data_IF_182221812511
#
_entry.id   IF_182221812511
#
_cell.length_a   1.000
_cell.length_b   1.000
_cell.length_c   1.000
_cell.angle_alpha   90.00
_cell.angle_beta   90.00
_cell.angle_gamma   90.00
#
_symmetry.space_group_name_H-M   'P 1'
#
loop_
_entity.id
_entity.type
_entity.pdbx_description
1 polymer ?
#
# COMPACT_ATOMS: atom_id res chain seq x y z
N UNK A 1 -17.88 0.19 -5.00
CA UNK A 1 -16.61 0.47 -4.19
C UNK A 1 -16.65 -0.14 -2.95
N UNK A 2 -15.38 -1.32 -2.78
CA UNK A 2 -15.89 -2.05 -1.68
C UNK A 2 -14.95 -1.42 -0.86
N UNK A 3 -14.73 -1.54 0.67
CA UNK A 3 -13.74 -0.95 1.62
C UNK A 3 -13.05 -2.53 2.04
N UNK A 4 -11.96 -3.11 2.37
CA UNK A 4 -11.53 -3.96 2.97
C UNK A 4 -10.10 -3.66 3.92
N UNK A 5 -10.25 -4.75 4.92
CA UNK A 5 -9.11 -4.41 5.91
C UNK A 5 -8.07 -5.21 5.59
N UNK A 6 -6.62 -4.13 5.79
CA UNK A 6 -5.70 -4.13 5.03
C UNK A 6 -4.65 -4.51 6.11
N UNK A 7 -3.59 -5.18 6.54
CA UNK A 7 -2.66 -5.18 7.05
C UNK A 7 -0.97 -4.79 6.55
N UNK A 8 0.03 -3.98 7.14
CA UNK A 8 1.00 -4.14 6.73
C UNK A 8 2.14 -5.55 6.69
N UNK A 9 2.53 -6.10 5.34
CA UNK A 9 3.65 -6.74 5.48
C UNK A 9 4.48 -6.49 6.27
N UNK A 10 5.22 -6.85 7.11
CA UNK A 10 6.48 -6.97 7.89
C UNK A 10 7.47 -7.34 7.11
N UNK A 11 8.98 -7.08 7.26
CA UNK A 11 10.00 -7.54 6.06
C UNK A 11 10.03 -7.01 4.63
N UNK A 12 9.59 -6.22 4.66
CA UNK A 12 9.57 -5.31 3.08
C UNK A 12 10.22 -4.50 2.64
N UNK A 13 11.29 -3.60 3.98
CA UNK A 13 11.77 -2.77 3.66
C UNK A 13 12.96 -2.86 2.59
N UNK A 14 13.61 -4.29 2.35
CA UNK A 14 14.59 -4.81 1.72
C UNK A 14 14.33 -4.93 0.36
N UNK A 15 13.10 -5.13 -0.05
CA UNK A 15 12.31 -5.46 -1.09
C UNK A 15 12.86 -3.99 -2.65
N UNK A 16 13.00 -4.49 -3.45
CA UNK A 16 13.10 -3.18 -4.38
C UNK A 16 12.02 -3.42 -5.58
N UNK A 17 11.83 -2.32 -6.23
CA UNK A 17 10.64 -1.85 -7.11
C UNK A 17 10.80 -2.57 -8.23
N UNK A 18 9.82 -2.91 -9.29
CA UNK A 18 10.47 -3.64 -10.42
C UNK A 18 11.25 -3.04 -11.34
N UNK A 19 12.14 -3.78 -12.07
CA UNK A 19 13.07 -2.90 -13.46
C UNK A 19 12.06 -1.67 -13.74
N UNK A 20 12.89 -0.66 -13.67
CA UNK A 20 12.08 0.89 -14.89
C UNK A 20 11.01 1.59 -13.86
N UNK A 21 11.00 0.83 -12.53
CA UNK A 21 10.17 1.70 -11.48
C UNK A 21 11.33 2.34 -10.65
N UNK A 22 11.14 3.28 -9.97
CA UNK A 22 12.12 4.27 -9.22
C UNK A 22 11.83 3.64 -7.32
N UNK A 23 10.46 3.46 -7.54
CA UNK A 23 9.92 3.44 -6.22
C UNK A 23 8.61 2.48 -5.94
N UNK A 24 8.28 1.67 -5.33
CA UNK A 24 7.20 0.92 -5.30
C UNK A 24 6.09 2.00 -5.38
N UNK A 25 6.02 3.25 -4.93
CA UNK A 25 5.39 5.02 -5.33
C UNK A 25 5.14 5.14 -6.53
N UNK A 26 6.11 5.13 -6.75
CA UNK A 26 6.42 4.80 -8.53
C UNK A 26 5.51 3.89 -9.24
N UNK A 27 6.01 2.77 -9.13
CA UNK A 27 4.77 0.95 -9.27
C UNK A 27 3.94 1.46 -8.78
N UNK A 28 2.83 2.07 -8.48
CA UNK A 28 1.87 2.29 -7.97
C UNK A 28 0.99 3.54 -8.72
N UNK A 29 1.79 4.16 -8.78
CA UNK A 29 1.13 5.28 -9.87
C UNK A 29 1.11 5.16 -11.10
N UNK A 30 2.44 4.53 -11.82
CA UNK A 30 2.16 4.27 -13.28
C UNK A 30 1.11 2.85 -13.27
N UNK A 31 1.09 2.05 -12.73
CA UNK A 31 -0.36 0.91 -12.72
C UNK A 31 -1.21 1.46 -12.76
N UNK A 32 -1.73 2.61 -12.02
CA UNK A 32 -2.91 3.08 -11.61
C UNK A 32 -3.28 4.12 -12.67
N UNK A 33 -1.98 4.56 -13.36
CA UNK A 33 -2.48 5.73 -14.15
C UNK A 33 -2.70 7.15 -13.68
N UNK A 34 -2.05 7.17 -12.15
CA UNK A 34 -2.73 8.80 -11.77
C UNK A 34 -1.67 9.11 -10.30
N UNK A 35 -1.34 9.80 -10.10
CA UNK A 35 -0.70 10.84 -9.40
C UNK A 35 -1.04 10.18 -7.71
N UNK A 36 -0.24 9.68 -6.92
CA UNK A 36 -0.74 9.60 -5.07
C UNK A 36 -0.97 10.91 -4.89
N UNK A 37 -2.27 10.98 -3.96
CA UNK A 37 -2.30 12.58 -3.46
C UNK A 37 -2.55 12.72 -2.28
N UNK A 38 -2.76 11.42 -1.18
CA UNK A 38 -3.68 11.53 -0.22
C UNK A 38 -3.09 9.73 0.14
N UNK A 39 -2.53 10.18 1.55
CA UNK A 39 -2.35 8.66 2.11
C UNK A 39 -3.76 8.09 2.61
N UNK A 40 -3.50 6.58 1.46
CA UNK A 40 -4.73 5.68 1.06
C UNK A 40 -5.30 4.91 2.10
N UNK A 41 -4.82 4.81 3.52
CA UNK A 41 -5.22 4.37 4.55
C UNK A 41 -6.62 5.18 4.69
N UNK A 42 -7.76 4.54 5.04
CA UNK A 42 -8.60 5.60 5.42
C UNK A 42 -8.88 5.92 6.89
N UNK A 43 -9.53 7.11 6.90
CA UNK A 43 -9.15 7.80 8.50
C UNK A 43 -7.64 8.72 8.38
N UNK A 44 -7.17 8.39 7.59
CA UNK A 44 -6.25 9.32 7.44
C UNK A 44 -5.67 10.71 6.32
N UNK A 45 -5.66 11.60 6.64
CA UNK A 45 -5.90 12.72 5.57
C UNK A 45 -4.04 13.00 5.34
N UNK A 46 -3.45 12.45 5.59
CA UNK A 46 -2.07 12.88 5.11
C UNK A 46 -1.38 12.59 3.65
N UNK A 47 0.05 13.05 3.37
CA UNK A 47 0.24 12.55 2.36
C UNK A 47 0.69 11.67 2.22
N UNK A 48 0.88 11.05 1.40
CA UNK A 48 1.49 9.68 0.52
C UNK A 48 3.32 9.89 0.63
N UNK A 49 3.90 8.72 1.51
CA UNK A 49 5.21 9.00 1.42
C UNK A 49 5.72 8.01 0.98
N UNK A 50 5.16 6.54 0.69
CA UNK A 50 6.15 5.59 0.49
C UNK A 50 4.75 4.68 -0.41
N UNK A 51 5.08 3.65 -1.13
CA UNK A 51 3.90 2.50 -1.44
C UNK A 51 4.33 1.36 -0.67
N UNK A 52 3.37 1.13 0.12
CA UNK A 52 3.47 0.38 1.10
C UNK A 52 3.28 -0.72 0.99
N UNK A 53 3.56 -2.28 1.31
CA UNK A 53 3.54 -3.56 0.93
C UNK A 53 2.06 -3.74 2.05
N UNK A 54 0.93 -3.92 1.86
CA UNK A 54 -0.29 -4.77 3.03
C UNK A 54 -0.65 -5.92 2.26
N UNK A 55 -1.27 -6.28 2.90
CA UNK A 55 -2.20 -7.97 2.81
C UNK A 55 -3.32 -7.78 2.92
N UNK A 56 -4.33 -8.10 2.49
CA UNK A 56 -5.60 -8.49 2.78
C UNK A 56 -5.65 -9.29 3.79
N UNK A 57 -6.71 -8.70 4.61
CA UNK A 57 -6.70 -9.59 6.17
C UNK A 57 -8.04 -10.79 5.73
N UNK A 58 -7.45 -12.22 6.17
CA UNK A 58 -7.86 -13.17 5.79
C UNK A 58 -7.56 -13.63 4.44
N UNK A 59 -7.19 -13.16 3.45
CA UNK A 59 -6.79 -13.48 2.46
C UNK A 59 -5.42 -13.86 1.86
N UNK A 60 -4.68 -14.60 3.11
CA UNK A 60 -3.19 -15.08 2.87
C UNK A 60 -1.95 -14.02 2.48
N UNK A 61 -0.93 -14.35 1.86
CA UNK A 61 0.02 -14.07 1.85
C UNK A 61 0.48 -12.93 0.83
N UNK A 62 -0.88 -12.91 -0.40
CA UNK A 62 -0.65 -12.10 -1.50
C UNK A 62 -0.27 -10.50 -1.11
N UNK A 63 0.70 -9.93 -1.75
CA UNK A 63 1.24 -8.41 -1.21
C UNK A 63 0.71 -7.47 -2.51
N UNK A 64 0.10 -6.68 -1.61
CA UNK A 64 -0.25 -5.54 -2.81
C UNK A 64 0.18 -4.21 -2.58
N UNK A 65 0.40 -2.88 -3.27
CA UNK A 65 0.64 -1.73 -3.43
C UNK A 65 0.11 -0.38 -2.66
N UNK A 66 -0.21 0.35 -1.44
CA UNK A 66 -1.26 1.21 -1.42
C UNK A 66 -0.42 2.33 -0.80
N UNK A 67 -0.53 3.46 -1.50
CA UNK A 67 0.52 4.52 -1.40
C UNK A 67 -0.07 4.89 0.26
N UNK A 68 1.06 5.32 1.31
CA UNK A 68 0.64 5.37 2.54
C UNK A 68 1.61 6.38 2.99
N UNK A 69 1.23 7.33 4.09
CA UNK A 69 2.20 7.81 5.03
C UNK A 69 2.67 7.07 5.90
N UNK A 70 4.20 7.73 6.21
CA UNK A 70 5.13 6.92 7.16
C UNK A 70 4.59 6.19 8.37
N UNK A 71 3.67 7.57 9.34
CA UNK A 71 3.07 7.08 9.90
C UNK A 71 2.32 5.56 10.00
N UNK A 72 1.00 5.66 8.65
CA UNK A 72 0.57 4.80 8.67
C UNK A 72 1.55 3.02 8.13
N UNK A 73 2.74 3.30 7.54
CA UNK A 73 3.30 2.59 7.05
C UNK A 73 4.12 1.86 8.40
N UNK A 74 4.09 2.50 8.93
CA UNK A 74 4.91 1.83 10.98
C UNK A 74 3.78 1.46 11.47
N UNK A 75 2.67 0.90 11.16
CA UNK A 75 1.92 0.10 12.21
C UNK A 75 2.15 -0.79 12.08
N UNK A 76 1.98 -2.02 13.18
CA UNK A 76 2.43 -3.03 13.23
C UNK A 76 1.46 -4.15 12.61
N UNK A 77 2.34 -4.95 12.07
CA UNK A 77 1.76 -6.21 11.23
C UNK A 77 0.35 -6.72 11.66
N UNK A 78 0.20 -6.41 12.50
CA UNK A 78 -1.05 -7.25 13.37
C UNK A 78 -2.19 -6.17 13.28
N UNK A 79 -2.30 -5.15 13.14
CA UNK A 79 -3.34 -3.70 13.31
C UNK A 79 -3.59 -3.85 11.72
N UNK A 80 -4.93 -3.93 11.66
CA UNK A 80 -5.86 -4.08 10.41
C UNK A 80 -6.42 -2.52 10.76
N UNK A 81 -6.10 -2.08 9.34
CA UNK A 81 -6.99 -1.00 8.97
C UNK A 81 -7.81 -0.91 7.53
N UNK A 82 -8.48 0.06 7.44
CA UNK A 82 -9.40 0.10 5.93
C UNK A 82 -8.58 0.91 4.57
N UNK A 83 -8.81 0.26 3.57
CA UNK A 83 -8.46 0.58 1.96
C UNK A 83 -9.76 0.45 1.45
N UNK A 84 -9.99 1.24 0.34
CA UNK A 84 -10.73 0.96 -0.82
C UNK A 84 -9.97 -0.15 -1.77
N UNK A 85 -10.71 -0.96 -2.02
CA UNK A 85 -9.95 -2.23 -2.73
C UNK A 85 -9.71 -1.60 -4.04
N UNK A 86 -10.26 -0.91 -4.24
CA UNK A 86 -9.87 -0.19 -5.87
C UNK A 86 -8.63 0.29 -5.85
N UNK A 87 -8.01 0.71 -4.77
CA UNK A 87 -6.61 1.60 -4.68
C UNK A 87 -5.52 0.42 -4.51
N UNK A 88 -5.70 -0.78 -4.31
CA UNK A 88 -4.52 -2.24 -4.24
C UNK A 88 -3.96 -2.01 -5.47
N UNK A 89 -2.57 -2.36 -5.64
CA UNK A 89 -1.84 -2.89 -6.92
C UNK A 89 -1.37 -3.91 -6.66
N UNK A 90 -1.45 -5.01 -7.40
CA UNK A 90 -1.27 -6.21 -6.70
C UNK A 90 0.68 -6.06 -7.45
N UNK A 91 1.35 -6.47 -6.40
CA UNK A 91 3.19 -6.42 -7.17
C UNK A 91 3.68 -7.50 -7.78
N UNK A 92 2.31 -8.20 -8.23
CA UNK A 92 3.08 -9.69 -9.31
C UNK A 92 1.80 -9.17 -10.64
#
# INVERSE_FOLDING_TARGET
MAFIKVKNKNGTADKKPPTGYTSWLNFWEEKKGKKAITCEAMSCSGKPDVGGHVIKSGDGAKEYILPICYTCNNKPDNEEYQAWDSDLVSVK
#
